data_IF_250448514680
#
_entry.id   IF_250448514680
#
_cell.length_a   1.000
_cell.length_b   1.000
_cell.length_c   1.000
_cell.angle_alpha   90.00
_cell.angle_beta   90.00
_cell.angle_gamma   90.00
#
_symmetry.space_group_name_H-M   'P 1'
#
loop_
_entity.id
_entity.type
_entity.pdbx_description
1 polymer ?
#
# COMPACT_ATOMS: atom_id res chain seq x y z
N UNK A 1 8.61 18.01 9.79
CA UNK A 1 7.61 17.41 9.87
C UNK A 1 6.50 17.21 8.71
N UNK A 2 7.00 16.53 7.44
CA UNK A 2 5.92 16.54 5.74
C UNK A 2 4.76 15.61 5.62
N UNK A 3 3.56 15.95 5.84
CA UNK A 3 2.25 15.77 5.80
C UNK A 3 1.70 15.16 4.50
N UNK A 4 1.69 14.35 4.33
CA UNK A 4 0.72 13.38 2.84
C UNK A 4 -0.58 12.62 3.55
N UNK A 5 -1.79 13.77 2.85
CA UNK A 5 -2.63 13.17 2.82
C UNK A 5 -2.95 12.11 1.60
N UNK A 6 -4.00 11.04 1.54
CA UNK A 6 -3.85 10.20 0.33
C UNK A 6 -5.10 9.25 0.54
N UNK A 7 -6.05 9.05 -0.73
CA UNK A 7 -6.72 8.00 -0.24
C UNK A 7 -6.96 7.15 -1.94
N UNK A 8 -7.60 5.90 -1.47
CA UNK A 8 -8.21 5.13 -2.55
C UNK A 8 -9.37 6.00 -2.73
N UNK A 9 -9.22 6.18 -3.87
CA UNK A 9 -10.52 6.14 -4.93
C UNK A 9 -11.41 5.33 -4.64
N UNK A 10 -12.90 6.26 -4.82
CA UNK A 10 -14.54 5.80 -4.84
C UNK A 10 -14.47 4.86 -3.29
N UNK A 11 -15.55 3.52 -3.35
CA UNK A 11 -15.38 3.00 -2.09
C UNK A 11 -15.78 1.25 -3.20
N UNK A 12 -16.36 -0.29 -1.96
CA UNK A 12 -16.20 -1.24 -3.00
C UNK A 12 -17.60 -1.05 -3.60
N UNK A 13 -18.43 -0.37 -3.29
CA UNK A 13 -19.72 -0.71 -4.32
C UNK A 13 -19.93 0.49 -5.28
N UNK A 14 -18.91 1.27 -5.55
CA UNK A 14 -19.13 2.33 -5.97
C UNK A 14 -20.03 1.72 -7.97
N UNK A 15 -20.93 2.04 -8.29
CA UNK A 15 -21.45 1.36 -9.87
C UNK A 15 -20.32 1.86 -10.60
N UNK A 16 -20.60 1.00 -11.89
CA UNK A 16 -20.10 1.03 -13.02
C UNK A 16 -17.80 0.32 -12.87
N UNK A 17 -17.29 1.31 -11.34
CA UNK A 17 -16.23 1.23 -10.93
C UNK A 17 -15.76 -0.20 -10.87
N UNK A 18 -14.97 -0.62 -11.74
CA UNK A 18 -14.98 -2.48 -11.66
C UNK A 18 -13.76 -2.99 -13.26
N UNK A 19 -13.33 -4.20 -13.35
CA UNK A 19 -12.40 -4.51 -14.44
C UNK A 19 -13.55 -4.95 -15.55
N UNK A 20 -13.02 -4.83 -16.64
CA UNK A 20 -13.79 -5.25 -17.71
C UNK A 20 -14.28 -6.47 -17.38
N UNK A 21 -15.77 -6.99 -17.57
CA UNK A 21 -15.67 -8.37 -17.22
C UNK A 21 -15.12 -9.39 -18.42
N UNK A 22 -14.74 -9.12 -19.78
CA UNK A 22 -14.09 -9.96 -20.29
C UNK A 22 -12.83 -10.01 -20.35
N UNK A 23 -12.19 -9.13 -19.75
CA UNK A 23 -10.61 -9.35 -19.29
C UNK A 23 -10.07 -9.74 -17.60
N UNK A 24 -11.16 -9.71 -17.15
CA UNK A 24 -11.23 -10.07 -15.62
C UNK A 24 -13.01 -10.57 -14.91
N UNK A 25 -12.99 -12.08 -15.35
CA UNK A 25 -14.60 -12.68 -14.76
C UNK A 25 -14.42 -12.32 -13.40
N UNK A 26 -14.08 -11.77 -12.64
CA UNK A 26 -14.06 -11.86 -11.12
C UNK A 26 -14.74 -10.02 -10.74
N UNK A 27 -14.30 -8.63 -12.02
CA UNK A 27 -14.73 -8.02 -12.18
C UNK A 27 -14.19 -6.93 -11.18
N UNK A 28 -13.25 -7.93 -10.87
CA UNK A 28 -12.10 -6.50 -9.34
C UNK A 28 -12.47 -5.00 -9.65
N UNK A 29 -13.14 -4.56 -8.64
CA UNK A 29 -13.77 -3.60 -8.30
C UNK A 29 -12.76 -2.58 -8.24
N UNK A 30 -12.31 -0.96 -9.00
CA UNK A 30 -11.56 -0.04 -9.07
C UNK A 30 -10.40 0.25 -7.36
N UNK A 31 -11.70 0.72 -6.11
CA UNK A 31 -11.09 0.73 -4.73
C UNK A 31 -10.41 -0.40 -4.33
N UNK A 32 -10.54 -1.94 -4.52
CA UNK A 32 -9.47 -2.76 -4.68
C UNK A 32 -8.17 -2.40 -5.12
N UNK A 33 -8.18 -2.21 -6.53
CA UNK A 33 -7.29 -1.63 -6.79
C UNK A 33 -6.05 -0.65 -6.29
N UNK A 34 -6.76 0.32 -6.10
CA UNK A 34 -6.89 1.64 -5.56
C UNK A 34 -6.03 1.60 -3.90
N UNK A 35 -7.13 0.40 -3.19
CA UNK A 35 -6.48 0.19 -1.96
C UNK A 35 -5.29 -0.47 -1.96
N UNK A 36 -4.58 -1.35 -2.91
CA UNK A 36 -3.68 -2.28 -2.69
C UNK A 36 -2.41 -1.28 -2.79
N UNK A 37 -2.65 0.02 -4.22
CA UNK A 37 -1.62 0.85 -3.73
C UNK A 37 -1.71 1.83 -2.79
N UNK A 38 -2.58 2.04 -2.40
CA UNK A 38 -2.50 2.87 -1.06
C UNK A 38 -2.09 2.29 0.35
N UNK A 39 -2.06 1.07 0.32
CA UNK A 39 -1.41 0.59 1.32
C UNK A 39 -0.25 0.23 1.13
N UNK A 40 0.34 -0.05 -0.14
CA UNK A 40 2.19 -0.09 -0.12
C UNK A 40 2.57 1.20 -0.48
N UNK A 41 1.80 2.55 -1.17
CA UNK A 41 2.29 3.59 -0.61
C UNK A 41 2.87 4.03 1.28
N UNK A 42 1.82 3.68 1.99
CA UNK A 42 1.88 3.89 3.09
C UNK A 42 3.08 3.10 3.60
N UNK A 43 3.36 1.52 3.24
CA UNK A 43 4.54 0.79 3.56
C UNK A 43 5.92 1.96 3.32
N UNK A 44 5.79 2.34 1.66
CA UNK A 44 6.93 3.59 1.21
C UNK A 44 6.97 4.09 1.91
N UNK A 45 6.15 5.20 2.65
CA UNK A 45 6.44 6.47 3.23
C UNK A 45 7.41 5.81 4.84
N UNK A 46 7.08 4.45 5.33
CA UNK A 46 8.06 4.08 6.39
C UNK A 46 9.27 4.30 6.49
N UNK A 47 9.68 4.57 4.46
CA UNK A 47 11.42 4.70 4.60
C UNK A 47 12.11 5.84 5.00
N UNK A 48 10.73 6.95 5.18
CA UNK A 48 11.72 8.36 4.67
C UNK A 48 11.51 8.81 6.16
N UNK A 49 12.16 9.93 6.71
CA UNK A 49 12.68 10.09 7.99
C UNK A 49 11.20 11.60 7.90
N UNK A 50 10.67 11.82 8.95
CA UNK A 50 9.69 12.85 9.05
C UNK A 50 8.75 13.35 8.58
N UNK A 51 8.22 11.85 7.74
CA UNK A 51 6.99 11.42 6.98
C UNK A 51 5.79 11.56 8.40
N UNK A 52 4.70 12.46 7.75
CA UNK A 52 3.38 12.02 8.37
C UNK A 52 2.48 11.65 7.18
N UNK A 53 1.84 10.42 7.84
CA UNK A 53 0.44 10.05 7.12
C UNK A 53 -0.99 10.39 7.50
N UNK A 54 -1.89 11.06 6.42
CA UNK A 54 -3.36 10.51 6.65
C UNK A 54 -3.96 9.91 5.47
N UNK A 55 -5.08 9.23 5.61
CA UNK A 55 -5.74 7.98 5.43
C UNK A 55 -7.01 9.22 5.19
N UNK A 56 -8.05 9.26 3.68
CA UNK A 56 -8.73 10.02 4.16
C UNK A 56 -10.33 9.28 3.84
N UNK A 57 -10.02 8.22 3.09
CA UNK A 57 -10.95 7.43 2.52
C UNK A 57 -11.54 6.50 3.82
N UNK A 58 -12.45 5.89 3.29
CA UNK A 58 -12.56 4.19 4.43
C UNK A 58 -11.61 3.15 3.90
N UNK A 59 -10.78 2.80 4.76
CA UNK A 59 -9.60 1.47 4.64
C UNK A 59 -10.20 0.60 4.26
N UNK A 60 -11.56 0.21 4.82
CA UNK A 60 -12.64 -0.79 5.12
C UNK A 60 -12.89 -0.93 3.62
N UNK A 61 -13.13 -0.09 2.95
CA UNK A 61 -13.87 0.37 1.12
C UNK A 61 -15.57 0.41 1.64
N UNK A 62 -16.00 -0.22 2.77
CA UNK A 62 -17.40 -0.34 2.92
C UNK A 62 -18.67 0.97 3.19
N UNK A 63 -17.86 2.61 3.34
CA UNK A 63 -18.49 3.63 3.69
C UNK A 63 -18.11 4.52 1.91
N UNK A 64 -19.09 5.05 1.52
CA UNK A 64 -18.72 6.54 0.91
C UNK A 64 -18.43 7.36 1.17
N UNK A 65 -17.25 7.69 1.69
CA UNK A 65 -16.67 8.90 2.18
C UNK A 65 -16.73 9.87 0.78
N UNK A 66 -17.16 10.83 0.98
CA UNK A 66 -17.54 12.24 -0.31
C UNK A 66 -16.11 12.69 -0.21
N UNK A 67 -15.79 13.14 -1.74
CA UNK A 67 -14.55 13.85 -1.95
C UNK A 67 -14.29 15.03 -1.13
N UNK A 68 -15.88 15.89 -0.99
CA UNK A 68 -15.63 16.89 -0.15
C UNK A 68 -15.08 16.58 1.26
N UNK A 69 -15.83 15.53 1.66
CA UNK A 69 -15.33 15.23 3.15
C UNK A 69 -13.66 14.64 3.41
N UNK A 70 -13.50 13.75 2.60
CA UNK A 70 -12.29 13.28 1.93
C UNK A 70 -11.15 14.62 2.31
N UNK A 71 -10.99 15.46 1.36
CA UNK A 71 -10.54 16.79 1.22
C UNK A 71 -10.82 18.10 2.02
N UNK A 72 -11.92 17.90 3.10
CA UNK A 72 -11.92 18.87 4.24
C UNK A 72 -11.30 18.19 5.39
N UNK A 73 -11.10 16.79 5.32
CA UNK A 73 -10.31 16.21 6.22
C UNK A 73 -8.94 16.28 6.08
N UNK A 74 -8.51 16.38 4.87
CA UNK A 74 -6.96 16.85 4.39
C UNK A 74 -6.52 17.70 4.98
N UNK A 75 -7.25 18.86 4.69
CA UNK A 75 -7.15 20.67 4.79
C UNK A 75 -7.45 20.90 6.42
N UNK A 76 -7.79 20.21 7.33
CA UNK A 76 -8.19 20.40 8.83
C UNK A 76 -7.05 20.15 9.53
N UNK A 77 -6.27 18.49 8.79
CA UNK A 77 -5.32 18.76 9.28
C UNK A 77 -4.04 19.05 8.86
N UNK A 78 -3.98 19.79 7.67
CA UNK A 78 -2.90 21.19 7.27
C UNK A 78 -1.85 19.95 6.71
N UNK A 79 -1.97 19.11 5.94
CA UNK A 79 -1.44 18.67 4.63
C UNK A 79 -0.57 19.32 3.52
N UNK A 80 0.34 19.09 3.62
CA UNK A 80 1.55 19.75 2.43
C UNK A 80 1.37 19.04 0.78
N UNK A 81 0.49 17.84 1.29
CA UNK A 81 0.43 17.14 -0.57
C UNK A 81 -1.19 16.40 0.00
N UNK A 82 -1.88 15.84 -0.98
CA UNK A 82 -3.18 15.22 -1.43
C UNK A 82 -2.84 14.52 -2.11
N UNK A 83 -2.77 13.26 -1.99
CA UNK A 83 -2.74 12.16 -3.54
C UNK A 83 -4.14 11.47 -3.60
N UNK A 84 -4.71 11.74 -4.27
CA UNK A 84 -5.74 10.86 -4.98
C UNK A 84 -5.22 9.57 -6.16
N UNK A 85 -5.56 8.41 -5.54
CA UNK A 85 -5.34 6.92 -6.00
C UNK A 85 -6.26 6.63 -6.96
N UNK A 86 -6.31 6.20 -7.83
CA UNK A 86 -7.45 5.62 -9.42
C UNK A 86 -6.60 4.68 -9.93
N UNK A 87 -7.83 4.12 -10.98
CA UNK A 87 -7.74 3.11 -12.17
C UNK A 87 -8.63 3.38 -12.88
N UNK A 88 -7.82 4.00 -14.23
CA UNK A 88 -8.74 4.40 -15.11
C UNK A 88 -9.89 3.68 -15.80
N UNK A 89 -10.82 3.86 -16.93
CA UNK A 89 -11.39 3.69 -18.01
C UNK A 89 -11.58 4.39 -19.29
N UNK A 90 -12.27 3.67 -20.53
CA UNK A 90 -12.55 4.24 -21.96
C UNK A 90 -11.56 4.13 -22.80
N UNK A 91 -11.34 2.52 -22.77
CA UNK A 91 -10.72 1.62 -23.83
C UNK A 91 -11.83 0.67 -24.41
N UNK A 92 -12.66 0.45 -23.48
CA UNK A 92 -13.69 -0.79 -23.84
C UNK A 92 -12.97 -2.06 -24.14
N UNK A 93 -12.09 -2.99 -23.87
CA UNK A 93 -11.37 -3.45 -24.55
C UNK A 93 -10.19 -3.87 -25.25
N UNK A 94 -10.31 -2.52 -25.62
CA UNK A 94 -9.20 -2.44 -27.06
C UNK A 94 -7.73 -2.39 -26.09
N UNK A 95 -6.35 -1.93 -26.91
CA UNK A 95 -5.04 -2.06 -26.15
C UNK A 95 -4.76 -0.88 -26.04
N UNK A 96 -3.76 -0.51 -25.20
CA UNK A 96 -3.25 0.76 -24.80
C UNK A 96 -3.93 0.98 -23.26
N UNK A 97 -3.61 2.50 -23.08
CA UNK A 97 -4.31 3.05 -22.26
C UNK A 97 -2.59 3.46 -21.26
N UNK A 98 -2.46 2.88 -20.37
CA UNK A 98 -1.19 3.18 -19.30
C UNK A 98 -1.73 4.27 -18.49
N UNK A 99 0.00 4.51 -17.55
CA UNK A 99 -0.63 5.65 -16.39
C UNK A 99 -0.84 7.14 -16.55
N UNK A 100 -2.06 7.52 -16.36
CA UNK A 100 -2.33 9.35 -16.26
C UNK A 100 -2.32 9.84 -14.89
N UNK A 101 -1.26 10.92 -14.98
CA UNK A 101 -1.55 11.99 -14.22
C UNK A 101 -2.02 13.17 -14.35
N UNK A 102 -2.74 13.66 -12.82
CA UNK A 102 -3.30 15.23 -13.37
C UNK A 102 -2.78 16.08 -11.97
N UNK A 103 -2.97 16.94 -12.11
CA UNK A 103 -2.82 18.12 -11.18
C UNK A 103 -4.20 19.60 -11.74
N UNK A 104 -4.52 20.11 -10.44
CA UNK A 104 -5.41 21.34 -10.70
C UNK A 104 -4.80 22.35 -11.92
N UNK A 105 -5.28 23.25 -12.40
CA UNK A 105 -4.69 24.03 -13.60
C UNK A 105 -4.14 25.11 -13.02
N UNK A 106 -3.15 25.55 -13.41
CA UNK A 106 -2.71 26.46 -12.61
C UNK A 106 -1.90 26.24 -11.45
N UNK A 107 -1.91 24.74 -10.62
CA UNK A 107 -0.86 24.56 -9.71
C UNK A 107 0.45 24.18 -10.28
N UNK A 108 1.62 25.26 -9.81
CA UNK A 108 2.54 24.91 -10.23
C UNK A 108 3.10 23.94 -8.86
N UNK A 109 3.00 24.01 -7.59
CA UNK A 109 3.56 23.25 -7.38
C UNK A 109 2.63 21.58 -7.49
N UNK A 110 1.25 21.49 -8.10
CA UNK A 110 0.49 20.00 -8.56
C UNK A 110 1.56 19.61 -9.40
N UNK A 111 1.86 20.55 -10.08
CA UNK A 111 2.39 20.27 -11.62
C UNK A 111 3.31 19.30 -11.32
N UNK A 112 4.73 20.20 -10.84
CA UNK A 112 5.91 19.57 -10.14
C UNK A 112 5.83 18.41 -9.64
N UNK A 113 4.78 18.37 -8.44
CA UNK A 113 4.72 16.40 -8.08
C UNK A 113 4.18 15.39 -8.94
N UNK A 114 2.95 16.14 -9.91
CA UNK A 114 2.20 15.11 -10.98
C UNK A 114 3.53 14.82 -11.70
N UNK A 115 4.66 15.39 -12.42
CA UNK A 115 5.23 15.46 -12.95
C UNK A 115 6.56 14.31 -12.77
N UNK A 116 6.74 14.73 -10.81
CA UNK A 116 8.05 13.86 -10.97
C UNK A 116 7.64 12.43 -10.26
N UNK A 117 6.39 12.18 -10.06
CA UNK A 117 5.60 11.25 -9.39
C UNK A 117 5.31 10.18 -11.36
N UNK A 118 5.10 10.69 -12.07
CA UNK A 118 4.27 10.34 -13.34
C UNK A 118 5.95 9.60 -13.65
N UNK A 119 7.43 10.21 -13.61
CA UNK A 119 8.63 10.03 -14.13
C UNK A 119 8.88 8.82 -13.67
N UNK A 120 8.96 8.72 -11.91
CA UNK A 120 9.32 7.54 -11.39
C UNK A 120 8.07 6.36 -11.30
N UNK A 121 7.54 6.76 -11.43
CA UNK A 121 6.58 5.80 -12.14
C UNK A 121 7.01 4.55 -13.14
N UNK A 122 7.16 5.82 -14.70
CA UNK A 122 7.02 5.50 -15.24
C UNK A 122 9.08 4.35 -15.45
N UNK A 123 9.87 5.24 -14.67
CA UNK A 123 11.25 4.65 -14.88
C UNK A 123 10.99 3.33 -14.08
N UNK A 124 10.40 2.89 -12.73
CA UNK A 124 10.17 2.01 -11.92
C UNK A 124 9.39 0.66 -13.11
N UNK A 125 9.14 0.93 -14.29
CA UNK A 125 7.69 -0.41 -15.04
C UNK A 125 6.67 0.05 -14.77
N UNK A 126 6.53 1.12 -14.48
CA UNK A 126 4.90 1.64 -14.86
C UNK A 126 4.57 0.95 -16.25
N UNK A 127 3.40 1.34 -16.57
CA UNK A 127 2.50 0.95 -17.81
C UNK A 127 3.03 2.52 -18.65
N UNK A 128 3.65 2.95 -19.72
CA UNK A 128 3.73 3.77 -19.79
C UNK A 128 2.73 4.09 -20.90
N UNK A 129 1.70 3.12 -21.56
CA UNK A 129 0.82 2.64 -22.53
C UNK A 129 1.08 3.66 -23.62
N UNK A 130 -0.23 3.87 -24.42
CA UNK A 130 0.19 4.90 -26.06
C UNK A 130 -0.38 6.11 -25.85
N UNK A 131 -0.77 6.81 -24.83
CA UNK A 131 -1.19 8.02 -24.50
C UNK A 131 -0.36 9.24 -25.15
N UNK A 132 -0.73 9.69 -25.97
CA UNK A 132 0.21 11.17 -26.27
C UNK A 132 0.02 12.08 -25.26
N UNK A 133 -0.60 12.27 -24.71
CA UNK A 133 -0.56 13.57 -23.32
C UNK A 133 -1.27 12.65 -21.91
N UNK A 134 -0.04 12.11 -21.43
CA UNK A 134 -0.06 11.65 -19.60
C UNK A 134 -0.20 12.28 -18.45
N UNK A 135 0.20 13.53 -19.26
CA UNK A 135 0.44 14.54 -17.82
C UNK A 135 -0.79 15.61 -18.42
N UNK A 136 -1.98 15.78 -17.55
CA UNK A 136 -3.02 16.70 -17.72
C UNK A 136 -3.02 17.71 -16.54
N UNK A 137 -3.71 18.46 -16.86
CA UNK A 137 -4.51 19.59 -16.02
C UNK A 137 -6.19 19.52 -16.14
N UNK A 138 -6.71 19.09 -15.11
CA UNK A 138 -8.34 18.94 -15.08
C UNK A 138 -8.61 19.57 -13.56
N UNK A 139 -10.21 20.08 -13.45
CA UNK A 139 -10.73 20.72 -12.66
C UNK A 139 -11.56 19.62 -11.92
N UNK A 140 -10.68 18.45 -11.16
CA UNK A 140 -11.49 17.40 -10.66
C UNK A 140 -11.74 17.74 -9.16
N UNK A 141 -12.77 17.45 -8.38
CA UNK A 141 -12.83 18.28 -7.07
C UNK A 141 -12.28 17.48 -5.77
N UNK A 142 -11.43 16.53 -5.90
CA UNK A 142 -10.30 15.76 -5.40
C UNK A 142 -9.35 16.90 -5.37
N UNK A 143 -8.85 17.65 -6.50
CA UNK A 143 -7.52 18.47 -6.85
C UNK A 143 -7.97 20.17 -6.73
N UNK A 144 -9.36 20.63 -6.98
CA UNK A 144 -10.00 21.63 -6.59
C UNK A 144 -9.89 21.94 -5.28
N UNK A 145 -10.64 20.69 -4.08
CA UNK A 145 -11.28 21.57 -3.20
C UNK A 145 -10.21 21.46 -1.66
N UNK A 146 -8.41 20.61 -1.92
CA UNK A 146 -7.43 20.52 -1.41
C UNK A 146 -6.90 21.75 -1.51
N UNK A 147 -6.30 22.30 -0.33
CA UNK A 147 -5.64 23.34 -0.17
C UNK A 147 -4.51 23.15 -0.37
N UNK A 148 -3.60 22.14 0.05
CA UNK A 148 -2.44 21.57 0.00
C UNK A 148 -2.40 21.22 -1.95
N UNK A 149 -1.72 21.79 -2.66
CA UNK A 149 -0.72 20.72 -4.02
C UNK A 149 -1.25 19.74 -3.77
N UNK A 150 -2.06 19.29 -5.33
CA UNK A 150 -2.95 18.05 -5.10
C UNK A 150 -2.56 17.35 -6.07
N UNK A 151 -2.38 15.72 -6.02
CA UNK A 151 -2.56 15.15 -7.63
C UNK A 151 -3.04 13.95 -7.49
N UNK A 152 -4.11 13.50 -8.92
CA UNK A 152 -4.57 12.34 -8.77
C UNK A 152 -3.83 11.44 -10.09
N UNK A 153 -3.51 10.32 -9.66
CA UNK A 153 -3.05 8.94 -10.29
C UNK A 153 -3.52 7.88 -10.93
N UNK A 154 -3.97 7.69 -11.80
CA UNK A 154 -4.78 6.28 -12.41
C UNK A 154 -3.24 5.82 -12.84
N UNK A 155 -3.13 4.88 -12.37
CA UNK A 155 -2.23 3.40 -12.46
C UNK A 155 -1.99 2.76 -13.69
N UNK A 156 -3.37 2.64 -14.91
CA UNK A 156 -3.91 2.06 -15.67
C UNK A 156 -5.28 1.62 -15.72
N UNK A 157 -5.71 1.19 -16.90
CA UNK A 157 -6.88 1.26 -17.60
C UNK A 157 -7.65 -0.15 -16.75
N UNK A 158 -8.97 -0.30 -16.42
CA UNK A 158 -9.48 -1.44 -15.44
C UNK A 158 -10.31 -2.32 -17.33
N UNK A 159 -10.11 -1.47 -18.49
CA UNK A 159 -11.19 -1.91 -19.31
C UNK A 159 -10.41 -2.06 -20.64
N UNK A 160 -8.68 -2.07 -20.40
CA UNK A 160 -7.88 -2.31 -21.19
C UNK A 160 -7.34 -3.70 -21.68
N UNK A 161 -7.12 -4.44 -22.23
CA UNK A 161 -6.56 -5.82 -22.61
C UNK A 161 -5.32 -5.85 -22.45
N UNK A 162 -4.52 -4.68 -22.32
CA UNK A 162 -3.14 -4.59 -22.20
C UNK A 162 -2.80 -4.52 -20.67
N UNK A 163 -3.66 -3.27 -20.28
CA UNK A 163 -3.82 -2.57 -18.43
C UNK A 163 -3.78 -4.09 -17.92
N UNK A 164 -5.16 -4.36 -18.11
CA UNK A 164 -6.06 -5.51 -17.03
C UNK A 164 -4.95 -6.81 -16.21
N UNK A 165 -4.09 -7.53 -17.31
CA UNK A 165 -3.55 -8.62 -16.48
C UNK A 165 -2.29 -7.85 -15.57
N UNK A 166 -1.83 -6.41 -15.94
CA UNK A 166 -0.33 -5.61 -15.04
C UNK A 166 -1.07 -5.47 -14.01
N UNK A 167 -2.44 -4.69 -13.78
CA UNK A 167 -2.84 -3.59 -12.46
C UNK A 167 -3.48 -5.07 -11.76
N UNK A 168 -3.91 -6.52 -12.28
CA UNK A 168 -4.18 -7.03 -11.46
C UNK A 168 -3.37 -7.64 -10.56
N UNK A 169 -1.69 -7.71 -10.73
CA UNK A 169 -0.98 -8.05 -9.98
C UNK A 169 -0.50 -6.76 -8.97
N UNK A 170 -0.75 -8.07 -7.62
CA UNK A 170 -0.09 -7.15 -6.48
C UNK A 170 1.34 -6.34 -6.36
N UNK A 171 2.18 -7.15 -7.11
CA UNK A 171 3.45 -6.90 -7.36
C UNK A 171 3.66 -5.42 -8.32
N UNK A 172 2.67 -5.30 -9.14
CA UNK A 172 2.77 -3.59 -9.74
C UNK A 172 2.23 -2.87 -8.72
N UNK A 173 0.81 -3.16 -8.04
CA UNK A 173 0.55 -2.06 -7.10
C UNK A 173 1.47 -1.47 -5.84
N UNK A 174 2.87 -2.74 -5.98
CA UNK A 174 3.54 -2.26 -4.70
C UNK A 174 4.66 -1.51 -5.66
N UNK A 175 5.11 -1.55 -7.02
CA UNK A 175 5.99 -1.02 -7.89
C UNK A 175 5.85 0.63 -7.75
N UNK A 176 4.51 0.52 -8.57
CA UNK A 176 3.74 2.00 -8.51
C UNK A 176 3.59 2.96 -7.43
N UNK A 177 3.09 2.16 -6.48
CA UNK A 177 3.00 2.76 -5.18
C UNK A 177 4.60 3.19 -4.12
N UNK A 178 5.51 2.72 -4.54
CA UNK A 178 6.84 2.81 -4.27
C UNK A 178 7.43 3.93 -4.43
N UNK A 179 7.71 3.80 -6.20
CA UNK A 179 7.89 4.73 -7.09
C UNK A 179 6.72 6.29 -6.81
N UNK A 180 5.87 6.21 -6.60
CA UNK A 180 4.77 7.48 -6.31
C UNK A 180 5.29 8.15 -5.02
N UNK A 181 5.52 7.16 -3.98
CA UNK A 181 6.88 7.88 -3.02
C UNK A 181 7.99 8.31 -3.39
N UNK A 182 9.12 7.89 -3.95
CA UNK A 182 9.81 8.40 -4.64
C UNK A 182 10.06 9.96 -5.22
N UNK A 183 9.11 10.09 -6.42
CA UNK A 183 8.73 11.62 -6.63
C UNK A 183 8.31 12.07 -5.27
N UNK A 184 7.22 11.92 -4.45
CA UNK A 184 7.15 12.82 -3.82
C UNK A 184 8.54 13.16 -3.14
N UNK A 185 9.42 12.41 -3.10
CA UNK A 185 10.36 12.80 -1.97
C UNK A 185 11.45 13.22 -2.81
N UNK A 186 11.48 13.36 -3.82
CA UNK A 186 12.60 13.79 -5.03
C UNK A 186 12.28 15.51 -4.49
N UNK A 187 10.54 16.16 -4.96
CA UNK A 187 9.89 17.17 -4.97
C UNK A 187 10.12 17.34 -3.92
N UNK A 188 9.90 16.90 -2.33
CA UNK A 188 9.76 17.68 -1.06
C UNK A 188 11.24 17.53 -0.09
N UNK A 189 12.38 16.88 -0.73
CA UNK A 189 13.22 17.03 -0.34
C UNK A 189 13.71 16.11 0.90
N UNK A 190 12.48 14.62 1.07
CA UNK A 190 12.47 13.74 2.25
C UNK A 190 13.67 12.93 1.99
N UNK A 191 14.53 12.72 2.92
CA UNK A 191 15.52 11.86 3.27
C UNK A 191 14.83 10.34 3.45
N UNK A 192 15.68 9.58 3.00
CA UNK A 192 15.26 8.12 3.26
C UNK A 192 16.00 7.95 4.68
N UNK A 193 15.11 7.52 5.54
CA UNK A 193 15.80 6.59 6.57
C UNK A 193 16.97 5.72 6.68
N UNK A 194 17.99 6.21 7.39
CA UNK A 194 19.45 5.44 7.16
C UNK A 194 19.12 3.94 7.45
N UNK A 195 18.92 2.93 6.76
CA UNK A 195 19.09 2.06 7.32
C UNK A 195 20.07 1.03 7.97
N UNK A 196 20.68 1.11 8.70
CA UNK A 196 22.18 0.47 9.72
C UNK A 196 21.89 -0.84 8.62
N UNK A 197 22.77 -0.57 7.53
CA UNK A 197 22.86 -1.94 6.77
C UNK A 197 23.68 -2.73 7.00
N UNK A 198 23.54 -3.53 8.34
CA UNK A 198 24.09 -4.74 8.15
C UNK A 198 22.69 -5.12 6.90
N UNK A 199 23.73 -6.22 6.07
CA UNK A 199 22.90 -6.86 4.94
C UNK A 199 21.94 -7.79 5.75
N UNK A 200 20.76 -7.64 5.61
CA UNK A 200 19.77 -8.22 5.83
C UNK A 200 19.43 -9.02 4.85
N UNK A 201 20.19 -10.44 4.80
CA UNK A 201 19.88 -11.05 3.82
C UNK A 201 18.08 -11.08 3.44
N UNK A 202 17.43 -10.59 2.27
CA UNK A 202 16.39 -10.73 2.01
C UNK A 202 15.50 -11.82 2.60
N UNK A 203 14.99 -11.84 3.98
CA UNK A 203 14.13 -12.26 4.64
C UNK A 203 13.08 -12.31 3.71
N UNK A 204 12.90 -13.81 2.69
CA UNK A 204 12.10 -13.98 2.12
C UNK A 204 10.58 -14.48 2.68
N UNK A 205 9.26 -14.20 2.18
CA UNK A 205 8.08 -14.96 2.11
C UNK A 205 8.51 -16.60 2.77
N UNK A 206 8.99 -17.21 1.99
CA UNK A 206 9.47 -18.88 1.75
C UNK A 206 10.09 -18.65 2.98
N UNK A 207 11.27 -18.20 3.70
CA UNK A 207 12.23 -18.17 4.26
C UNK A 207 11.15 -17.78 6.09
N UNK A 208 10.34 -17.07 6.07
CA UNK A 208 9.42 -16.77 6.55
C UNK A 208 8.54 -17.76 7.42
N UNK A 209 8.25 -18.36 6.30
CA UNK A 209 7.02 -19.65 6.36
C UNK A 209 7.85 -21.14 6.86
N UNK A 210 9.16 -21.10 6.28
CA UNK A 210 10.24 -22.20 6.99
C UNK A 210 10.35 -22.21 8.25
N UNK A 211 10.32 -20.59 8.71
CA UNK A 211 10.99 -20.54 9.62
C UNK A 211 9.55 -20.45 10.89
N UNK A 212 8.32 -20.51 10.58
CA UNK A 212 7.09 -20.60 11.51
C UNK A 212 6.98 -21.78 11.59
N UNK A 213 6.85 -22.57 10.54
CA UNK A 213 6.49 -23.56 10.54
C UNK A 213 7.42 -24.74 11.07
N UNK A 214 8.82 -24.70 11.21
CA UNK A 214 9.98 -24.98 12.52
C UNK A 214 9.87 -24.70 13.46
N UNK A 215 9.22 -23.15 13.98
CA UNK A 215 8.80 -22.68 15.19
C UNK A 215 7.73 -23.25 15.86
N UNK A 216 6.27 -23.78 15.13
CA UNK A 216 5.61 -24.50 15.27
C UNK A 216 5.14 -25.83 15.12
N UNK A 217 6.17 -26.60 15.17
CA UNK A 217 5.90 -28.32 14.90
C UNK A 217 5.29 -28.12 13.36
N UNK A 218 4.80 -27.72 12.34
CA UNK A 218 4.31 -28.12 11.01
C UNK A 218 5.33 -28.50 10.17
N UNK A 219 5.02 -29.62 8.78
CA UNK A 219 5.79 -29.80 7.93
C UNK A 219 6.73 -28.69 6.93
N UNK A 220 7.78 -28.36 7.30
CA UNK A 220 9.47 -27.53 6.98
C UNK A 220 8.74 -27.43 5.25
N UNK A 221 8.48 -27.11 4.32
CA UNK A 221 7.94 -27.04 2.65
C UNK A 221 8.02 -25.67 2.14
N UNK A 222 8.09 -25.03 3.32
CA UNK A 222 7.72 -23.09 2.48
C UNK A 222 6.61 -22.75 1.95
N UNK A 223 5.67 -23.74 2.79
CA UNK A 223 3.82 -23.62 1.28
C UNK A 223 3.52 -23.01 2.48
N UNK A 224 2.25 -21.96 3.28
CA UNK A 224 1.50 -21.30 3.67
C UNK A 224 0.20 -22.11 3.33
N UNK A 225 -0.37 -23.25 4.06
CA UNK A 225 -1.50 -23.79 3.90
C UNK A 225 -2.29 -24.07 4.68
N UNK A 226 -3.49 -24.79 5.08
CA UNK A 226 -4.15 -24.94 6.33
C UNK A 226 -3.41 -25.55 7.40
N UNK A 227 -2.31 -26.66 7.25
CA UNK A 227 -1.79 -27.34 8.80
C UNK A 227 -1.07 -26.72 8.94
N UNK A 228 -0.02 -25.49 8.09
CA UNK A 228 0.51 -24.11 8.90
C UNK A 228 0.22 -23.66 9.80
N UNK A 229 -1.33 -23.01 9.12
CA UNK A 229 -2.27 -22.33 9.73
C UNK A 229 -2.65 -22.91 11.17
N UNK A 230 -3.01 -23.74 11.43
CA UNK A 230 -3.34 -24.75 12.49
C UNK A 230 -2.70 -25.11 13.43
N UNK A 231 -1.25 -25.18 13.12
CA UNK A 231 -0.16 -25.00 13.85
C UNK A 231 0.18 -23.92 14.73
N UNK A 232 -0.12 -22.57 14.14
CA UNK A 232 0.46 -21.40 14.68
C UNK A 232 0.13 -21.24 16.08
N UNK A 233 0.68 -19.73 16.82
CA UNK A 233 -0.10 -20.19 18.41
C UNK A 233 -0.21 -18.83 18.45
N UNK A 234 -0.61 -18.23 19.66
CA UNK A 234 -0.95 -16.51 20.17
C UNK A 234 0.35 -15.74 20.34
N UNK A 235 0.33 -14.86 19.79
CA UNK A 235 2.36 -13.93 19.98
C UNK A 235 1.42 -12.27 20.49
N UNK A 236 2.04 -12.38 21.97
CA UNK A 236 1.84 -11.22 22.25
C UNK A 236 3.02 -11.09 24.45
N UNK A 237 2.90 -9.46 24.03
CA UNK A 237 3.72 -9.33 25.45
C UNK A 237 3.20 -10.62 26.61
N UNK A 238 1.93 -10.82 26.37
CA UNK A 238 1.64 -11.63 27.54
C UNK A 238 1.13 -13.18 27.58
N UNK A 239 1.52 -13.39 26.52
CA UNK A 239 1.52 -14.90 25.74
C UNK A 239 2.17 -15.43 24.62
N UNK A 240 2.92 -16.12 25.69
CA UNK A 240 4.27 -16.43 24.38
C UNK A 240 5.12 -15.81 24.00
N UNK A 241 5.43 -15.05 24.93
CA UNK A 241 6.64 -14.02 24.41
C UNK A 241 7.78 -14.29 24.25
N UNK A 242 8.16 -15.48 24.45
CA UNK A 242 9.54 -15.61 24.10
C UNK A 242 9.70 -17.17 23.34
N UNK A 243 8.15 -17.64 22.82
CA UNK A 243 8.04 -18.18 21.65
C UNK A 243 9.15 -18.24 20.86
N UNK A 244 9.41 -19.25 19.90
CA UNK A 244 10.53 -19.75 18.81
C UNK A 244 9.64 -18.93 17.63
N UNK A 245 9.04 -18.72 17.00
CA UNK A 245 7.86 -17.85 16.18
C UNK A 245 8.09 -16.34 16.69
N UNK A 246 8.30 -15.70 17.70
CA UNK A 246 8.78 -14.47 17.63
C UNK A 246 9.37 -13.97 17.02
N UNK A 247 10.76 -14.43 17.04
CA UNK A 247 11.95 -14.34 16.32
C UNK A 247 11.59 -13.93 14.96
N UNK A 248 10.76 -15.30 14.08
CA UNK A 248 10.63 -15.10 12.81
C UNK A 248 9.85 -14.39 12.41
N UNK A 249 8.65 -13.08 13.43
CA UNK A 249 7.86 -12.55 13.50
C UNK A 249 8.45 -11.41 13.04
N UNK A 250 9.24 -11.00 14.01
CA UNK A 250 10.28 -10.03 13.94
C UNK A 250 11.04 -9.56 12.64
N UNK A 251 11.48 -10.46 12.21
CA UNK A 251 12.22 -11.17 10.99
C UNK A 251 11.41 -10.38 9.89
N UNK A 252 9.96 -11.12 9.99
CA UNK A 252 8.81 -10.92 8.94
C UNK A 252 8.77 -9.12 8.51
N UNK A 253 7.99 -8.65 10.32
CA UNK A 253 8.06 -7.50 10.26
C UNK A 253 8.49 -6.53 9.97
N UNK A 254 10.00 -6.58 9.99
CA UNK A 254 11.50 -5.95 9.62
C UNK A 254 11.18 -6.04 7.96
N UNK A 255 11.44 -6.94 7.75
CA UNK A 255 11.58 -7.07 5.89
C UNK A 255 9.91 -6.36 5.48
N UNK A 256 8.96 -6.15 6.07
CA UNK A 256 8.06 -6.01 5.38
C UNK A 256 7.69 -3.93 5.69
N UNK A 257 9.03 -3.32 6.04
CA UNK A 257 9.11 -2.25 6.82
C UNK A 257 8.67 -1.60 8.12
N UNK A 258 8.25 -2.63 8.72
CA UNK A 258 8.10 -2.26 10.32
C UNK A 258 9.19 -1.68 11.24
N UNK A 259 10.12 -1.40 10.37
CA UNK A 259 11.01 -1.33 11.65
C UNK A 259 11.61 -0.66 13.00
N UNK A 260 10.41 0.09 13.67
CA UNK A 260 10.51 -0.40 14.69
C UNK A 260 10.01 -1.63 15.94
N UNK A 261 9.82 -2.76 15.06
CA UNK A 261 9.73 -3.66 15.53
C UNK A 261 11.59 -3.74 16.38
N UNK A 262 12.27 -3.31 16.16
CA UNK A 262 13.86 -3.22 16.01
C UNK A 262 14.32 -5.20 16.14
N UNK A 263 15.70 -4.84 16.62
CA UNK A 263 16.38 -6.28 16.80
C UNK A 263 15.17 -7.36 16.42
N UNK A 264 16.15 -8.85 16.31
CA UNK A 264 15.29 -9.99 16.10
C UNK A 264 15.82 -10.75 17.65
N UNK A 265 15.32 -9.87 18.51
CA UNK A 265 15.93 -10.40 19.95
C UNK A 265 15.34 -12.34 19.73
N UNK A 266 13.88 -12.36 19.38
CA UNK A 266 13.08 -13.71 19.84
C UNK A 266 12.27 -13.55 20.82
N UNK A 267 11.96 -11.71 21.60
CA UNK A 267 10.45 -11.53 22.60
C UNK A 267 9.77 -10.65 22.27
N UNK A 268 8.39 -10.80 22.27
CA UNK A 268 7.28 -10.31 22.01
C UNK A 268 7.05 -9.07 23.00
N UNK A 269 8.00 -8.20 23.13
CA UNK A 269 7.82 -6.76 24.09
C UNK A 269 7.05 -5.77 23.41
N UNK A 270 7.58 -4.60 24.27
CA UNK A 270 6.56 -3.07 23.83
C UNK A 270 7.16 -3.11 22.72
N UNK A 271 8.07 -2.99 21.76
CA UNK A 271 8.88 -2.66 20.64
C UNK A 271 7.95 -3.75 19.56
N UNK A 272 7.82 -4.84 19.53
CA UNK A 272 6.89 -6.17 18.62
C UNK A 272 5.61 -5.38 18.60
N UNK A 273 4.83 -5.29 20.17
CA UNK A 273 3.30 -4.79 20.56
C UNK A 273 3.40 -3.47 19.46
N UNK A 274 3.88 -2.44 19.38
CA UNK A 274 3.99 -1.48 18.34
C UNK A 274 3.98 -1.88 17.05
N UNK A 275 4.51 -2.42 16.20
CA UNK A 275 5.00 -3.03 15.18
C UNK A 275 3.69 -3.71 14.45
N UNK A 276 3.67 -4.56 15.63
CA UNK A 276 2.43 -5.47 15.15
C UNK A 276 1.17 -4.83 15.38
N UNK A 277 0.66 -3.73 15.90
CA UNK A 277 -0.50 -2.95 16.24
C UNK A 277 0.04 -2.17 14.54
N UNK A 278 0.66 -1.21 14.24
CA UNK A 278 1.14 -1.03 12.65
C UNK A 278 0.59 -2.04 11.63
N UNK A 279 1.10 -2.91 11.79
CA UNK A 279 1.53 -3.77 10.44
C UNK A 279 -1.09 -4.53 10.85
N UNK A 280 -1.46 -4.50 12.28
CA UNK A 280 -2.60 -4.87 12.30
C UNK A 280 -3.86 -3.98 11.61
N UNK A 281 -3.03 -2.52 11.82
CA UNK A 281 -4.11 -1.74 11.25
C UNK A 281 -3.66 -1.41 9.63
N UNK A 282 -2.32 -1.43 9.01
CA UNK A 282 -2.35 -1.65 7.88
C UNK A 282 -2.37 -2.94 6.91
N UNK A 283 -3.21 -3.63 7.51
CA UNK A 283 -3.27 -5.24 6.77
C UNK A 283 -5.32 -5.36 7.36
N UNK A 284 -6.13 -4.39 7.73
CA UNK A 284 -7.45 -4.11 8.43
C UNK A 284 -7.50 -5.80 9.69
N UNK A 285 -6.65 -5.64 10.28
CA UNK A 285 -6.64 -6.46 11.55
C UNK A 285 -6.89 -6.10 12.03
N UNK A 286 -8.10 -6.63 13.33
CA UNK A 286 -8.10 -5.89 14.76
C UNK A 286 -6.84 -5.48 15.68
N UNK A 287 -6.73 -4.47 15.51
CA UNK A 287 -5.46 -3.22 16.18
C UNK A 287 -4.95 -3.37 17.88
N UNK A 288 -5.29 -4.85 18.38
CA UNK A 288 -4.94 -4.93 19.66
C UNK A 288 -3.68 -5.22 20.11
N UNK A 289 -2.24 -5.63 18.71
CA UNK A 289 -1.23 -6.20 19.44
C UNK A 289 -0.75 -7.40 19.50
N UNK A 290 -2.10 -7.98 19.47
CA UNK A 290 -1.55 -9.36 19.46
C UNK A 290 -2.00 -10.79 18.33
N UNK A 291 -1.34 -11.32 18.13
CA UNK A 291 -1.02 -11.84 16.42
C UNK A 291 -1.78 -13.44 17.64
N UNK A 292 -2.96 -13.46 17.16
CA UNK A 292 -4.21 -14.65 17.54
C UNK A 292 -3.87 -15.75 16.58
N UNK A 293 -3.38 -17.23 17.28
CA UNK A 293 -3.37 -18.06 16.93
C UNK A 293 -4.53 -18.38 15.20
N UNK A 294 -4.15 -18.88 14.42
CA UNK A 294 -4.79 -19.17 13.39
C UNK A 294 -5.90 -17.93 12.47
N UNK A 295 -5.89 -16.88 12.87
CA UNK A 295 -6.55 -15.75 13.02
C UNK A 295 -6.02 -14.65 11.79
N UNK A 296 -6.65 -13.77 11.24
CA UNK A 296 -6.68 -12.79 10.33
C UNK A 296 -4.58 -12.04 10.14
N UNK A 297 -4.59 -12.09 11.23
CA UNK A 297 -3.25 -11.40 11.57
C UNK A 297 -1.77 -12.28 10.94
N UNK A 298 -2.05 -13.68 11.52
CA UNK A 298 -1.34 -14.75 11.07
C UNK A 298 -1.42 -15.25 9.35
N UNK A 299 -2.96 -15.05 9.04
CA UNK A 299 -2.89 -15.17 7.57
C UNK A 299 -2.15 -14.12 6.56
N UNK A 300 -2.67 -12.80 7.12
CA UNK A 300 -1.70 -11.86 6.28
C UNK A 300 -0.17 -11.98 6.17
N UNK A 301 0.28 -12.20 7.41
CA UNK A 301 1.95 -12.55 7.78
C UNK A 301 2.25 -13.42 6.78
N UNK A 302 1.67 -14.61 6.66
CA UNK A 302 2.07 -15.92 5.83
C UNK A 302 1.57 -15.65 3.81
N UNK A 303 0.77 -14.32 4.14
CA UNK A 303 0.79 -13.88 2.63
C UNK A 303 -0.57 -14.66 2.15
N UNK A 304 -1.20 -15.31 2.94
CA UNK A 304 -2.59 -15.72 2.30
C UNK A 304 -4.00 -15.16 2.86
N UNK A 305 -4.68 -14.94 1.75
CA UNK A 305 -6.33 -14.35 2.15
C UNK A 305 -6.63 -14.68 2.83
#
# INVERSE_FOLDING_TARGET
MFKIAYCAGHYINTPGKRCLKSLDPNETREWVLNDRVAVHFARAAMGYEEVELLRTDDPTGKNNISIASRTAKANKWGANLYVDMHHNAGINGGSGGGVVAFCYPGSSQGKKYRDAIYEDVIKAGGLKGNRSQPLQEKKFDSLRLADAPAVLMEYGFMDSRTDVPVILDEAYSKLVAYATMEGIAKVAGLKKKEVETKPAEEYSLTQFIKDVQTACGAKVDGIAGPETLSKTVTLSQSKNCTHKAVKAVQKRLYALGYTEVGEADGIAGAKFTKAVKKFQEFNLCTVDGEITAKNKTWKKLLGMS
#
